data_IF_926819723062
#
_entry.id   IF_926819723062
#
_cell.length_a   1.000
_cell.length_b   1.000
_cell.length_c   1.000
_cell.angle_alpha   90.00
_cell.angle_beta   90.00
_cell.angle_gamma   90.00
#
_symmetry.space_group_name_H-M   'P 1'
#
loop_
_entity.id
_entity.type
_entity.pdbx_description
1 polymer ?
#
# COMPACT_ATOMS: atom_id res chain seq x y z
N UNK A 1 27.96 8.96 -1.29
CA UNK A 1 26.65 8.99 -0.19
C UNK A 1 26.89 10.08 1.10
N UNK A 2 27.91 10.25 2.15
CA UNK A 2 28.62 11.45 3.19
C UNK A 2 28.31 12.79 2.40
N UNK A 3 28.32 13.07 0.74
CA UNK A 3 28.30 14.13 0.25
C UNK A 3 26.72 14.86 0.39
N UNK A 4 25.79 13.80 0.46
CA UNK A 4 24.57 14.35 0.50
C UNK A 4 24.12 13.83 1.28
N UNK A 5 23.77 14.14 2.95
CA UNK A 5 23.25 14.06 3.83
C UNK A 5 21.30 13.85 4.01
N UNK A 6 21.50 15.21 3.26
CA UNK A 6 19.90 15.29 3.02
C UNK A 6 19.01 13.81 2.21
N UNK A 7 19.66 13.49 1.51
CA UNK A 7 19.14 12.32 0.78
C UNK A 7 19.90 11.21 1.55
N UNK A 8 20.53 10.88 1.94
CA UNK A 8 20.43 9.56 3.36
C UNK A 8 19.44 9.33 4.39
N UNK A 9 19.27 11.03 4.84
CA UNK A 9 18.44 10.69 5.79
C UNK A 9 16.69 10.80 5.03
N UNK A 10 16.05 11.07 4.03
CA UNK A 10 15.53 10.82 3.11
C UNK A 10 15.05 9.36 2.97
N UNK A 11 15.79 8.63 2.80
CA UNK A 11 16.10 7.16 2.72
C UNK A 11 15.80 6.44 4.20
N UNK A 12 16.17 6.89 5.10
CA UNK A 12 15.96 6.77 6.17
C UNK A 12 14.81 7.03 6.66
N UNK A 13 13.93 8.10 6.15
CA UNK A 13 12.43 7.45 6.35
C UNK A 13 12.08 7.56 5.65
N UNK A 14 12.33 6.72 4.15
CA UNK A 14 11.69 6.12 3.87
C UNK A 14 11.44 4.39 4.06
N UNK A 15 12.60 3.96 4.33
CA UNK A 15 12.67 2.54 4.56
C UNK A 15 11.78 2.57 5.90
N UNK A 16 11.60 3.67 7.05
CA UNK A 16 10.84 3.67 8.09
C UNK A 16 9.43 3.61 7.97
N UNK A 17 9.20 3.85 7.09
CA UNK A 17 7.87 4.27 6.41
C UNK A 17 6.89 2.83 6.23
N UNK A 18 8.39 1.74 5.72
CA UNK A 18 8.01 0.44 5.42
C UNK A 18 7.50 -0.41 6.92
N UNK A 19 8.28 0.33 7.97
CA UNK A 19 8.04 -0.44 9.15
C UNK A 19 7.04 -0.11 9.61
N UNK A 20 6.23 1.00 9.22
CA UNK A 20 5.19 1.61 9.76
C UNK A 20 3.73 1.14 9.21
N UNK A 21 3.93 0.94 8.06
CA UNK A 21 3.20 -0.27 7.09
C UNK A 21 3.32 -1.45 7.58
N UNK A 22 4.48 -1.82 7.74
CA UNK A 22 4.38 -3.38 8.41
C UNK A 22 3.58 -3.94 9.85
N UNK A 23 3.45 -2.76 10.54
CA UNK A 23 2.87 -2.76 11.68
C UNK A 23 1.54 -2.61 11.80
N UNK A 24 1.37 -1.99 10.65
CA UNK A 24 0.05 -1.52 10.32
C UNK A 24 -1.05 -2.68 10.33
N UNK A 25 -0.42 -3.82 9.61
CA UNK A 25 -0.97 -4.95 8.87
C UNK A 25 -0.70 -6.46 10.39
N UNK A 26 -0.79 -5.84 11.51
CA UNK A 26 -0.83 -6.28 12.73
C UNK A 26 -1.85 -6.68 13.50
N UNK A 27 -2.70 -5.64 13.06
CA UNK A 27 -4.20 -5.63 13.31
C UNK A 27 -4.93 -6.73 12.82
N UNK A 28 -4.56 -6.71 11.58
CA UNK A 28 -5.61 -7.35 10.48
C UNK A 28 -4.83 -9.44 10.66
N UNK A 29 -3.59 -9.42 11.23
CA UNK A 29 -3.26 -10.85 11.62
C UNK A 29 -3.62 -10.99 12.90
N UNK A 30 -4.20 -10.57 13.77
CA UNK A 30 -4.79 -10.54 15.11
C UNK A 30 -6.14 -11.01 14.82
N UNK A 31 -6.96 -10.11 14.64
CA UNK A 31 -8.49 -10.09 13.92
C UNK A 31 -8.45 -9.59 12.95
N UNK A 32 -8.57 -10.06 11.63
CA UNK A 32 -9.07 -9.64 10.47
C UNK A 32 -10.39 -8.88 10.55
N UNK A 33 -11.61 -9.08 11.13
CA UNK A 33 -12.77 -9.04 10.78
C UNK A 33 -13.14 -7.62 11.28
N UNK A 34 -12.27 -7.29 13.04
CA UNK A 34 -12.50 -5.46 14.00
C UNK A 34 -11.45 -5.30 12.82
N UNK A 35 -10.55 -5.66 12.12
CA UNK A 35 -9.30 -4.38 11.70
C UNK A 35 -9.68 -4.48 10.00
N UNK A 36 -10.69 -5.01 9.45
CA UNK A 36 -10.88 -5.09 7.88
C UNK A 36 -10.45 -3.63 7.22
N UNK A 37 -10.66 -2.71 8.04
CA UNK A 37 -10.17 -0.94 7.31
C UNK A 37 -8.90 -1.51 7.21
N UNK A 38 -8.35 -1.83 7.53
CA UNK A 38 -6.29 -1.78 7.15
C UNK A 38 -6.41 -2.22 5.69
N UNK A 39 -7.33 -3.42 5.91
CA UNK A 39 -6.94 -3.83 3.98
C UNK A 39 -7.48 -3.41 3.26
N UNK A 40 -8.66 -1.88 3.48
CA UNK A 40 -9.11 -1.73 2.66
C UNK A 40 -8.48 0.11 2.46
N UNK A 41 -8.03 0.68 3.42
CA UNK A 41 -6.81 1.51 3.05
C UNK A 41 -5.77 1.27 2.18
N UNK A 42 -4.98 -0.37 2.21
CA UNK A 42 -4.42 -0.72 1.61
C UNK A 42 -4.75 -0.20 0.05
N UNK A 43 -5.95 -1.05 -0.54
CA UNK A 43 -6.47 -1.01 -1.47
C UNK A 43 -6.51 0.20 -2.44
N UNK A 44 -6.99 1.18 -1.26
CA UNK A 44 -7.23 2.58 -1.52
C UNK A 44 -5.65 3.44 -1.82
N UNK A 45 -4.96 2.89 -0.88
CA UNK A 45 -3.48 3.41 -1.06
C UNK A 45 -3.52 2.95 -2.51
N UNK A 46 -3.40 1.14 -3.38
CA UNK A 46 -2.83 1.17 -4.65
C UNK A 46 -3.29 1.57 -5.67
N UNK A 47 -4.73 1.75 -5.15
CA UNK A 47 -5.80 2.94 -6.61
C UNK A 47 -4.95 4.48 -6.54
N UNK A 48 -4.49 4.98 -5.25
CA UNK A 48 -4.14 6.19 -5.48
C UNK A 48 -3.13 6.13 -5.83
N UNK A 49 -1.91 5.75 -6.21
CA UNK A 49 -0.63 4.85 -7.03
C UNK A 49 -1.03 5.29 -8.39
N UNK A 50 -1.89 5.37 -8.84
CA UNK A 50 -2.35 5.95 -10.51
C UNK A 50 -2.35 7.45 -10.65
N UNK A 51 -3.85 8.49 -9.67
CA UNK A 51 -3.47 9.53 -10.05
C UNK A 51 -1.96 10.11 -9.57
N UNK A 52 -1.43 9.80 -8.86
CA UNK A 52 -0.11 10.17 -8.22
C UNK A 52 0.91 10.08 -9.16
N UNK A 53 0.92 8.65 -9.95
CA UNK A 53 2.26 8.36 -10.84
C UNK A 53 1.72 9.09 -12.61
N UNK A 54 0.72 9.39 -12.75
CA UNK A 54 0.24 10.02 -14.08
C UNK A 54 0.32 11.07 -13.82
N UNK A 55 -0.33 12.14 -13.14
CA UNK A 55 0.30 13.69 -12.44
C UNK A 55 0.90 14.08 -11.97
N UNK A 56 1.93 13.42 -11.27
CA UNK A 56 3.50 13.72 -10.41
C UNK A 56 4.35 13.60 -11.69
N UNK A 57 4.51 12.35 -12.31
CA UNK A 57 5.00 12.03 -13.37
C UNK A 57 5.16 12.98 -14.67
N UNK A 58 4.23 13.72 -15.32
CA UNK A 58 4.45 14.38 -16.20
C UNK A 58 4.38 15.73 -15.78
N UNK A 59 4.39 16.27 -14.68
CA UNK A 59 5.07 17.63 -14.01
C UNK A 59 6.65 17.34 -13.98
N UNK A 60 7.32 15.71 -13.39
CA UNK A 60 8.64 15.83 -13.25
C UNK A 60 9.49 15.59 -14.16
N UNK A 61 8.47 15.87 -15.38
CA UNK A 61 9.16 15.05 -16.93
C UNK A 61 9.66 14.02 -16.72
N UNK A 62 8.99 13.11 -15.90
CA UNK A 62 9.57 11.37 -15.48
C UNK A 62 8.74 10.92 -17.24
N UNK A 63 9.44 9.72 -17.56
CA UNK A 63 9.18 8.53 -19.03
C UNK A 63 8.25 8.22 -18.41
N UNK A 64 7.37 8.13 -19.38
CA UNK A 64 6.37 7.51 -19.03
C UNK A 64 6.25 6.21 -18.68
N UNK A 65 7.12 5.29 -19.41
CA UNK A 65 7.74 3.94 -18.94
C UNK A 65 7.72 3.79 -17.15
N UNK A 66 8.33 4.46 -16.85
CA UNK A 66 8.50 4.70 -15.74
C UNK A 66 7.72 4.98 -14.61
N UNK A 67 6.31 5.70 -15.25
CA UNK A 67 5.36 5.73 -14.55
C UNK A 67 4.27 4.56 -14.47
N UNK A 68 4.72 3.90 -15.41
CA UNK A 68 3.88 2.26 -15.80
C UNK A 68 4.25 1.52 -14.60
N UNK A 69 5.56 1.59 -14.54
CA UNK A 69 6.52 0.66 -13.16
C UNK A 69 6.01 0.90 -12.19
N UNK A 70 5.99 2.33 -11.76
CA UNK A 70 4.84 2.81 -10.71
C UNK A 70 3.55 2.33 -10.22
N UNK A 71 2.70 2.17 -11.30
CA UNK A 71 1.14 1.90 -11.73
C UNK A 71 0.85 0.43 -11.33
N UNK A 72 2.62 -0.13 -11.35
CA UNK A 72 2.38 -1.77 -11.60
C UNK A 72 2.23 -2.19 -10.08
N UNK A 73 3.25 -1.43 -8.99
CA UNK A 73 3.40 -1.23 -7.51
C UNK A 73 1.86 -1.53 -7.05
N UNK A 74 0.67 -0.85 -7.52
CA UNK A 74 -0.62 -0.12 -7.21
C UNK A 74 -1.21 -1.26 -7.57
N UNK A 75 -1.40 -2.31 -8.98
CA UNK A 75 -1.68 -3.27 -9.18
C UNK A 75 -1.66 -4.43 -8.59
N UNK A 76 0.10 -4.77 -8.36
CA UNK A 76 -0.07 -5.89 -8.19
C UNK A 76 0.21 -5.88 -6.30
N UNK A 77 -0.03 -4.61 -5.88
CA UNK A 77 -0.45 -4.66 -4.34
C UNK A 77 -1.80 -5.15 -3.75
N UNK A 78 -2.52 -4.50 -5.23
CA UNK A 78 -4.16 -4.36 -4.49
C UNK A 78 -4.43 -6.29 -4.40
N UNK A 79 -4.08 -6.77 -5.73
CA UNK A 79 -4.35 -8.19 -5.62
C UNK A 79 -4.50 -9.00 -4.33
N UNK A 80 -3.40 -8.99 -3.25
CA UNK A 80 -3.61 -9.84 -2.61
C UNK A 80 -4.58 -9.27 -1.30
N UNK A 81 -4.57 -8.31 -1.26
CA UNK A 81 -5.60 -7.42 -0.64
C UNK A 81 -6.80 -7.15 -0.73
N UNK A 82 -7.21 -7.92 -1.71
CA UNK A 82 -8.25 -7.81 -2.22
C UNK A 82 -8.91 -9.19 -2.44
N UNK A 83 -8.30 -10.25 -2.32
CA UNK A 83 -8.08 -11.79 -1.81
C UNK A 83 -8.18 -11.84 -0.21
N UNK A 84 -7.27 -11.34 0.65
CA UNK A 84 -7.93 -11.28 2.06
C UNK A 84 -8.77 -10.42 2.40
N UNK A 85 -9.45 -8.77 1.78
CA UNK A 85 -10.91 -8.63 2.12
C UNK A 85 -11.82 -9.34 1.38
N UNK A 86 -11.96 -10.22 0.45
CA UNK A 86 -12.65 -11.36 0.50
C UNK A 86 -12.92 -12.63 1.58
N UNK A 87 -11.96 -12.97 1.83
CA UNK A 87 -11.95 -13.85 2.88
C UNK A 87 -12.23 -13.22 3.93
N UNK A 88 -11.88 -12.15 4.98
CA UNK A 88 -11.96 -11.54 5.80
C UNK A 88 -13.63 -11.66 6.06
N UNK A 89 -14.53 -11.13 3.96
CA UNK A 89 -15.65 -10.97 4.75
C UNK A 89 -16.70 -12.72 4.81
N UNK A 90 -16.07 -13.69 3.77
CA UNK A 90 -16.54 -14.35 4.20
C UNK A 90 -16.27 -15.21 5.62
N UNK A 91 -15.38 -14.73 6.29
CA UNK A 91 -15.39 -15.04 8.10
C UNK A 91 -16.14 -13.80 8.67
N UNK A 92 -16.66 -12.98 8.34
CA UNK A 92 -17.48 -11.90 9.05
C UNK A 92 -18.58 -12.49 8.82
N UNK A 93 -19.15 -13.14 7.58
CA UNK A 93 -20.86 -13.93 7.52
C UNK A 93 -20.35 -14.83 8.41
N UNK A 94 -19.76 -16.10 8.16
CA UNK A 94 -19.72 -17.18 8.92
C UNK A 94 -20.00 -17.10 10.79
N UNK A 95 -19.44 -15.74 11.37
CA UNK A 95 -19.43 -15.16 12.17
C UNK A 95 -20.76 -14.59 13.14
N UNK A 96 -21.41 -14.35 11.49
CA UNK A 96 -23.12 -13.62 12.03
C UNK A 96 -24.11 -14.77 12.36
N UNK A 97 -24.00 -16.09 11.46
CA UNK A 97 -24.53 -16.93 11.57
C UNK A 97 -24.42 -18.22 12.63
N UNK A 98 -23.17 -17.89 13.44
CA UNK A 98 -22.66 -19.09 14.37
C UNK A 98 -23.34 -18.40 15.64
#
# INVERSE_FOLDING_TARGET
NAQYIQLAYGTDWLAFSHIVIAMAFIGPLIDPVKNIWVIQFGIIACVMVFPLALIAGPIRHIPFYWQLIDCSFGLFGAIPLIICYRHIKALEKQNKYA
#
